data_IF_535669895221
#
_entry.id   IF_535669895221
#
_cell.length_a   1.000
_cell.length_b   1.000
_cell.length_c   1.000
_cell.angle_alpha   90.00
_cell.angle_beta   90.00
_cell.angle_gamma   90.00
#
_symmetry.space_group_name_H-M   'P 1'
#
loop_
_entity.id
_entity.type
_entity.pdbx_description
1 polymer ?
#
# COMPACT_ATOMS: atom_id res chain seq x y z
N UNK A 1 5.43 3.14 -4.40
CA UNK A 1 5.06 2.14 -3.76
C UNK A 1 3.59 2.51 -4.15
N UNK A 2 2.50 1.33 -4.11
CA UNK A 2 1.30 1.20 -4.51
C UNK A 2 0.32 0.80 -3.74
N UNK A 3 -0.92 0.73 -3.21
CA UNK A 3 -2.25 -0.15 -3.25
C UNK A 3 -2.64 -0.59 -4.16
N UNK A 4 -2.77 -1.72 -4.26
CA UNK A 4 -3.69 -2.51 -5.40
C UNK A 4 -4.83 -3.47 -4.96
N UNK A 5 -5.70 -3.54 -5.79
CA UNK A 5 -6.44 -4.82 -5.52
C UNK A 5 -6.03 -5.74 -6.65
N UNK A 6 -5.97 -7.09 -6.07
CA UNK A 6 -5.29 -8.08 -7.08
C UNK A 6 -6.75 -8.74 -7.85
N UNK A 7 -6.39 -8.48 -8.88
CA UNK A 7 -7.62 -8.84 -10.07
C UNK A 7 -8.44 -10.54 -9.76
N UNK A 8 -7.30 -11.68 -9.91
CA UNK A 8 -6.94 -12.89 -9.25
C UNK A 8 -8.58 -13.33 -8.35
N UNK A 9 -7.85 -12.76 -7.07
CA UNK A 9 -9.18 -12.86 -6.05
C UNK A 9 -9.20 -11.45 -4.73
N UNK A 10 -9.87 -10.38 -5.54
CA UNK A 10 -10.08 -9.65 -5.09
C UNK A 10 -9.05 -8.71 -3.88
N UNK A 11 -8.31 -9.55 -3.42
CA UNK A 11 -7.77 -9.46 -2.18
C UNK A 11 -6.97 -7.43 -2.55
N UNK A 12 -6.54 -6.92 -1.51
CA UNK A 12 -5.79 -5.66 -1.35
C UNK A 12 -4.07 -6.06 -0.89
N UNK A 13 -3.50 -5.28 -1.25
CA UNK A 13 -2.27 -5.84 -1.64
C UNK A 13 -1.89 -4.35 -1.04
N UNK A 14 -0.47 -4.06 -0.57
CA UNK A 14 0.38 -2.89 -0.38
C UNK A 14 1.57 -3.80 -1.27
N UNK A 15 2.32 -2.51 -2.25
CA UNK A 15 3.51 -3.35 -2.89
C UNK A 15 4.34 -1.95 -2.58
N UNK A 16 5.49 -1.95 -2.28
CA UNK A 16 6.77 -1.10 -1.92
C UNK A 16 7.74 -1.85 -2.43
N UNK A 17 8.79 -0.82 -3.19
CA UNK A 17 9.71 -0.70 -4.15
C UNK A 17 11.07 -1.02 -3.19
N UNK A 18 12.09 -1.81 -3.20
CA UNK A 18 13.47 -1.54 -2.39
C UNK A 18 14.46 -1.54 -3.57
N UNK A 19 15.30 -1.66 -2.31
CA UNK A 19 16.76 -1.99 -3.61
C UNK A 19 16.86 -3.21 -4.24
N UNK A 20 16.66 -4.17 -4.12
CA UNK A 20 16.29 -5.82 -4.01
C UNK A 20 14.93 -6.10 -5.01
N UNK A 21 14.05 -5.13 -5.27
CA UNK A 21 13.15 -5.44 -6.12
C UNK A 21 11.60 -5.40 -5.13
N UNK A 22 10.48 -6.07 -5.19
CA UNK A 22 9.29 -5.75 -4.91
C UNK A 22 8.80 -6.41 -3.55
N UNK A 23 8.43 -6.04 -2.75
CA UNK A 23 7.73 -6.22 -1.16
C UNK A 23 6.18 -6.14 -1.39
N UNK A 24 5.39 -7.33 -1.34
CA UNK A 24 4.29 -7.25 -1.12
C UNK A 24 3.89 -8.05 -0.15
N UNK A 25 2.84 -6.71 0.59
CA UNK A 25 1.86 -7.45 1.88
C UNK A 25 1.02 -6.98 2.20
N UNK A 26 0.23 -8.13 1.99
CA UNK A 26 -1.37 -8.84 1.86
C UNK A 26 -2.32 -7.48 3.20
N UNK A 27 -3.17 -6.59 2.92
CA UNK A 27 -3.79 -5.93 3.59
C UNK A 27 -5.36 -6.30 4.31
N UNK A 28 -5.86 -7.25 3.23
CA UNK A 28 -7.18 -8.10 3.27
C UNK A 28 -7.17 -9.17 2.42
N UNK A 29 -7.50 -10.09 3.48
CA UNK A 29 -7.85 -11.17 3.08
C UNK A 29 -9.17 -11.82 2.13
N UNK A 30 -9.87 -10.96 2.64
CA UNK A 30 -11.29 -10.81 1.60
C UNK A 30 -11.19 -10.23 0.61
N UNK A 31 -12.17 -10.64 -0.54
CA UNK A 31 -12.27 -9.83 -1.42
C UNK A 31 -13.13 -8.33 -1.57
N UNK A 32 -12.21 -7.80 -2.29
CA UNK A 32 -12.88 -6.45 -2.19
C UNK A 32 -13.65 -6.31 -3.10
N UNK A 33 -14.94 -5.86 -3.30
CA UNK A 33 -16.33 -6.02 -4.57
C UNK A 33 -15.88 -4.70 -5.34
N UNK A 34 -16.12 -5.51 -6.49
CA UNK A 34 -16.04 -4.77 -7.91
C UNK A 34 -17.45 -3.69 -7.63
N UNK A 35 -17.31 -2.28 -8.95
CA UNK A 35 -18.69 -1.23 -8.62
C UNK A 35 -19.25 -0.68 -7.45
N UNK A 36 -17.80 -0.83 -6.38
CA UNK A 36 -18.18 -0.32 -4.90
C UNK A 36 -17.06 0.54 -5.10
N UNK A 37 -17.70 1.99 -4.33
CA UNK A 37 -16.75 2.81 -4.32
C UNK A 37 -16.37 2.70 -3.00
N UNK A 38 -14.94 2.52 -2.27
CA UNK A 38 -14.19 2.53 -1.29
C UNK A 38 -12.95 3.19 -0.79
N UNK A 39 -13.08 3.95 0.73
CA UNK A 39 -12.36 4.84 1.10
C UNK A 39 -10.70 4.36 1.12
N UNK A 40 -9.51 4.56 0.65
CA UNK A 40 -8.31 4.52 0.71
C UNK A 40 -7.70 5.34 1.12
N UNK A 41 -6.78 5.39 2.40
CA UNK A 41 -5.80 6.12 3.16
C UNK A 41 -4.50 5.54 3.47
N UNK A 42 -3.91 6.30 2.51
CA UNK A 42 -2.41 5.91 3.43
C UNK A 42 -1.39 7.40 3.40
N UNK A 43 -0.99 6.74 5.06
CA UNK A 43 0.03 7.80 4.98
C UNK A 43 1.67 6.97 5.11
N UNK A 44 2.33 7.68 5.29
CA UNK A 44 3.96 7.95 4.57
C UNK A 44 4.68 8.83 5.35
N UNK A 45 5.69 8.40 6.54
CA UNK A 45 6.69 9.06 7.69
C UNK A 45 7.67 8.55 7.10
N UNK A 46 8.35 9.57 6.49
CA UNK A 46 9.47 9.12 5.33
C UNK A 46 11.22 9.35 6.44
N UNK A 47 11.58 8.32 6.66
CA UNK A 47 12.65 8.18 7.50
C UNK A 47 14.21 7.32 6.93
N UNK A 48 14.09 7.75 5.10
CA UNK A 48 15.02 6.97 4.91
C UNK A 48 14.88 5.43 4.69
N UNK A 49 15.80 4.93 4.34
CA UNK A 49 15.30 3.70 4.34
C UNK A 49 14.52 2.87 5.12
N UNK A 50 14.08 3.36 6.44
CA UNK A 50 13.59 3.02 7.68
C UNK A 50 11.80 3.96 7.58
N UNK A 51 11.55 4.15 6.45
CA UNK A 51 10.30 4.82 6.27
C UNK A 51 9.01 3.76 6.63
N UNK A 52 7.87 4.38 7.91
CA UNK A 52 6.32 3.71 8.08
C UNK A 52 5.75 4.08 7.33
N UNK A 53 4.73 3.44 6.78
CA UNK A 53 3.64 2.99 6.34
C UNK A 53 2.43 3.12 7.01
N UNK A 54 1.23 3.46 7.14
CA UNK A 54 0.07 3.33 7.51
C UNK A 54 -1.37 3.35 6.34
N UNK A 55 -2.21 2.62 6.71
CA UNK A 55 -2.74 2.47 5.42
C UNK A 55 -4.73 2.37 6.25
N UNK A 56 -5.26 2.88 5.83
CA UNK A 56 -6.94 2.78 6.11
C UNK A 56 -7.75 2.49 5.37
N UNK A 57 -8.33 1.80 5.42
CA UNK A 57 -9.97 1.28 4.66
C UNK A 57 -10.76 1.74 5.28
N UNK A 58 -12.05 2.78 4.57
CA UNK A 58 -13.21 2.95 4.93
C UNK A 58 -13.13 3.64 6.30
N UNK A 59 -11.69 4.20 6.80
CA UNK A 59 -11.40 4.64 7.93
C UNK A 59 -10.97 3.98 9.04
N UNK A 60 -10.83 2.88 8.93
CA UNK A 60 -10.40 1.77 9.80
C UNK A 60 -8.81 1.30 9.66
N UNK A 61 -7.83 1.19 10.27
CA UNK A 61 -6.68 1.48 10.15
C UNK A 61 -6.19 -0.41 10.03
N UNK A 62 -6.09 -0.87 8.76
CA UNK A 62 -5.88 -2.55 8.26
C UNK A 62 -4.03 -2.82 8.45
N UNK A 63 -3.31 -1.41 8.38
CA UNK A 63 -1.73 -1.73 8.39
C UNK A 63 -1.02 -0.79 9.35
N UNK A 64 -0.41 -1.15 9.58
CA UNK A 64 0.49 -0.25 10.11
C UNK A 64 2.24 -1.33 9.95
N UNK A 65 3.11 -0.66 9.65
CA UNK A 65 4.48 -0.84 9.85
C UNK A 65 5.38 -0.23 11.30
N UNK A 66 5.92 -1.31 11.51
CA UNK A 66 7.39 -0.45 12.59
C UNK A 66 8.71 0.08 11.39
N UNK A 67 8.63 -0.83 10.14
CA UNK A 67 9.53 -0.07 9.64
C UNK A 67 9.49 -0.43 7.90
N UNK A 68 9.66 -0.30 6.89
CA UNK A 68 9.01 -0.52 5.91
C UNK A 68 11.12 -0.17 4.97
N UNK A 69 11.53 -1.08 4.39
CA UNK A 69 12.89 -0.45 3.24
C UNK A 69 12.44 -0.36 1.72
N UNK A 70 12.60 0.81 2.01
CA UNK A 70 11.73 1.37 0.20
C UNK A 70 13.42 2.59 0.03
N UNK A 71 13.30 2.81 -1.58
CA UNK A 71 14.33 3.35 -1.97
C UNK A 71 13.66 5.08 -1.93
N UNK A 72 12.53 4.92 -2.08
CA UNK A 72 12.10 6.50 -1.36
C UNK A 72 12.51 7.15 -0.59
N UNK A 73 13.18 7.92 -0.83
CA UNK A 73 14.34 9.07 0.26
C UNK A 73 13.02 10.09 0.68
N UNK A 74 11.83 10.52 -0.31
CA UNK A 74 11.03 11.52 -0.36
C UNK A 74 9.48 11.12 -1.03
N UNK A 75 8.51 11.02 -0.69
CA UNK A 75 7.27 10.60 -1.15
C UNK A 75 7.04 12.19 -2.24
N UNK A 76 7.06 11.68 -3.77
CA UNK A 76 6.85 12.47 -4.64
C UNK A 76 5.81 11.82 -4.89
N UNK A 77 5.14 10.87 -5.25
CA UNK A 77 3.78 10.70 -6.04
C UNK A 77 3.11 9.39 -4.81
N UNK A 78 1.65 9.83 -4.50
CA UNK A 78 1.09 8.49 -4.61
C UNK A 78 0.32 7.76 -5.64
N UNK A 79 0.48 6.64 -5.71
CA UNK A 79 -0.42 6.25 -6.93
C UNK A 79 -1.27 5.58 -6.13
N UNK A 80 -2.81 5.46 -6.36
CA UNK A 80 -4.00 4.56 -6.31
C UNK A 80 -4.36 4.51 -7.23
N UNK A 81 -4.05 3.03 -7.83
CA UNK A 81 -4.47 2.40 -9.11
C UNK A 81 -3.59 1.67 -9.62
N UNK A 82 -3.54 1.13 -10.72
CA UNK A 82 -2.50 0.05 -11.36
C UNK A 82 -1.72 1.15 -12.41
N UNK A 83 -0.43 1.00 -12.51
CA UNK A 83 0.63 1.67 -13.69
C UNK A 83 0.67 1.20 -14.81
N UNK A 84 0.08 2.15 -15.59
CA UNK A 84 0.26 1.78 -16.92
C UNK A 84 1.88 1.58 -17.17
#
# INVERSE_FOLDING_TARGET
MDIYRYNNNGQMWLRVTSSTGFTYTKLVSGSIALNAWRHVGMHVIANGAASTVEVWLDGTSIFSSNQINTTATTVTALQLGPSI
#
